data_IF_630046462827
#
_entry.id   IF_630046462827
#
_cell.length_a   1.000
_cell.length_b   1.000
_cell.length_c   1.000
_cell.angle_alpha   90.00
_cell.angle_beta   90.00
_cell.angle_gamma   90.00
#
_symmetry.space_group_name_H-M   'P 1'
#
loop_
_entity.id
_entity.type
_entity.pdbx_description
1 polymer ?
#
# COMPACT_ATOMS: atom_id res chain seq x y z
N UNK A 1 33.73 -3.72 -67.67
CA UNK A 1 33.83 -5.33 -66.30
C UNK A 1 33.39 -4.18 -65.20
N UNK A 2 32.52 -4.89 -64.59
CA UNK A 2 32.19 -4.08 -63.13
C UNK A 2 31.08 -3.39 -63.58
N UNK A 3 29.91 -3.96 -62.31
CA UNK A 3 28.53 -2.85 -62.30
C UNK A 3 27.88 -3.36 -60.62
N UNK A 4 28.43 -2.81 -59.90
CA UNK A 4 27.37 -2.61 -58.58
C UNK A 4 27.85 -1.70 -57.66
N UNK A 5 26.46 -0.24 -57.58
CA UNK A 5 26.03 -0.38 -56.87
C UNK A 5 26.54 -0.71 -55.25
N UNK A 6 26.15 0.61 -53.92
CA UNK A 6 25.36 1.42 -54.03
C UNK A 6 25.67 2.81 -53.03
N UNK A 7 25.68 4.16 -53.47
CA UNK A 7 25.62 4.67 -52.25
C UNK A 7 25.34 5.23 -51.26
N UNK A 8 24.99 4.28 -49.76
CA UNK A 8 24.01 4.40 -48.46
C UNK A 8 24.38 5.79 -48.09
N UNK A 9 23.20 6.61 -48.92
CA UNK A 9 22.82 7.82 -47.79
C UNK A 9 22.21 7.56 -46.85
N UNK A 10 22.69 7.93 -45.66
CA UNK A 10 22.24 8.08 -44.41
C UNK A 10 20.72 8.91 -44.27
N UNK A 11 19.90 8.25 -44.38
CA UNK A 11 18.53 8.75 -44.12
C UNK A 11 18.63 9.38 -42.55
N UNK A 12 18.48 10.22 -42.50
CA UNK A 12 18.41 10.09 -40.66
C UNK A 12 16.32 10.50 -41.02
N UNK A 13 16.39 8.80 -40.30
CA UNK A 13 15.17 8.41 -40.01
C UNK A 13 14.62 9.50 -38.69
N UNK A 14 14.19 11.03 -38.69
CA UNK A 14 13.57 11.52 -37.47
C UNK A 14 12.37 10.72 -37.13
N UNK A 15 12.90 9.95 -36.02
CA UNK A 15 11.79 9.03 -35.23
C UNK A 15 10.26 9.65 -34.96
N UNK A 16 11.01 10.82 -34.57
CA UNK A 16 9.93 11.92 -33.83
C UNK A 16 10.14 13.87 -33.94
N UNK A 17 8.65 14.68 -33.74
CA UNK A 17 9.18 15.78 -33.88
C UNK A 17 8.40 16.18 -33.07
N UNK A 18 8.95 16.46 -31.84
CA UNK A 18 8.56 17.02 -30.11
C UNK A 18 8.13 18.59 -30.71
N UNK A 19 7.08 19.08 -30.48
CA UNK A 19 6.29 20.44 -30.35
C UNK A 19 6.03 20.71 -28.91
N UNK A 20 6.64 21.92 -28.72
CA UNK A 20 6.40 22.74 -27.37
C UNK A 20 5.68 23.59 -27.46
N UNK A 21 4.44 24.17 -27.30
CA UNK A 21 3.26 25.20 -27.65
C UNK A 21 3.01 25.61 -26.00
N UNK A 22 2.96 27.19 -25.73
CA UNK A 22 2.59 27.77 -25.01
C UNK A 22 1.09 28.09 -24.41
N UNK A 23 0.46 27.54 -25.49
CA UNK A 23 -1.45 27.82 -25.22
C UNK A 23 -1.83 26.17 -25.26
N UNK A 24 -2.72 26.02 -24.67
CA UNK A 24 -4.03 24.54 -25.00
C UNK A 24 -4.23 24.54 -26.21
N UNK A 25 -3.07 23.98 -26.96
CA UNK A 25 -3.89 23.60 -28.56
C UNK A 25 -4.54 22.11 -28.61
N UNK A 26 -5.57 22.51 -29.14
CA UNK A 26 -6.99 21.37 -29.36
C UNK A 26 -5.79 19.94 -30.04
N UNK A 27 -5.34 19.10 -29.55
CA UNK A 27 -4.76 18.30 -30.08
C UNK A 27 -5.55 17.09 -31.45
N UNK A 28 -6.85 16.97 -31.47
CA UNK A 28 -7.53 16.50 -32.36
C UNK A 28 -7.89 17.41 -32.95
N UNK A 29 -7.15 19.19 -33.00
CA UNK A 29 -7.29 19.94 -34.15
C UNK A 29 -5.80 19.98 -34.75
N UNK A 30 -4.78 19.84 -33.90
CA UNK A 30 -3.51 19.47 -34.61
C UNK A 30 -3.59 18.23 -35.28
N UNK A 31 -3.96 17.03 -34.63
CA UNK A 31 -4.02 16.24 -35.44
C UNK A 31 -4.24 15.81 -36.63
N UNK A 32 -5.74 16.31 -36.85
CA UNK A 32 -6.35 17.17 -38.22
C UNK A 32 -5.64 17.80 -39.27
N UNK A 33 -4.58 18.43 -38.73
CA UNK A 33 -4.13 19.92 -39.44
C UNK A 33 -3.06 19.14 -40.09
N UNK A 34 -2.18 17.97 -39.27
CA UNK A 34 -0.99 17.30 -39.42
C UNK A 34 -1.79 16.47 -40.76
N UNK A 35 -2.43 15.97 -40.59
CA UNK A 35 -3.34 14.48 -41.64
C UNK A 35 -3.52 15.31 -42.86
N UNK A 36 -4.21 16.19 -43.18
CA UNK A 36 -4.20 16.90 -44.75
C UNK A 36 -2.55 17.69 -44.39
N UNK A 37 -1.87 17.49 -44.20
CA UNK A 37 -0.80 18.17 -44.62
C UNK A 37 0.53 17.07 -45.41
N UNK A 38 0.11 15.59 -44.64
CA UNK A 38 1.22 14.33 -45.17
C UNK A 38 0.07 13.60 -45.81
N UNK A 39 -1.55 13.72 -45.98
CA UNK A 39 -2.45 12.95 -46.77
C UNK A 39 -1.64 13.26 -48.41
N UNK A 40 -1.79 11.80 -48.97
CA UNK A 40 -0.97 11.55 -50.09
C UNK A 40 0.36 11.17 -50.11
N UNK A 41 1.33 11.56 -48.89
CA UNK A 41 2.45 11.56 -48.61
C UNK A 41 3.36 10.60 -48.47
N UNK A 42 2.53 9.50 -47.75
CA UNK A 42 2.60 7.74 -47.32
C UNK A 42 3.49 8.20 -46.05
N UNK A 43 3.02 9.07 -45.48
CA UNK A 43 3.84 8.85 -44.02
C UNK A 43 2.70 8.33 -42.63
N UNK A 44 3.29 7.58 -41.91
CA UNK A 44 1.93 7.28 -40.74
C UNK A 44 2.52 8.18 -39.50
N UNK A 45 2.00 9.09 -39.02
CA UNK A 45 1.79 9.83 -38.14
C UNK A 45 0.84 9.72 -37.11
N UNK A 46 1.37 9.75 -36.04
CA UNK A 46 0.68 9.87 -34.86
C UNK A 46 1.01 10.84 -33.89
N UNK A 47 0.15 11.88 -33.40
CA UNK A 47 0.26 12.80 -32.57
C UNK A 47 -0.43 12.59 -30.86
N UNK A 48 0.15 12.34 -30.25
CA UNK A 48 0.19 12.45 -28.87
C UNK A 48 0.36 13.33 -27.96
N UNK A 49 -0.40 13.22 -26.86
CA UNK A 49 -0.17 14.55 -25.88
C UNK A 49 0.12 14.07 -24.36
N UNK A 50 1.59 14.46 -23.90
CA UNK A 50 1.81 13.78 -22.74
C UNK A 50 1.10 14.27 -21.74
N UNK A 51 1.14 14.79 -21.87
CA UNK A 51 -0.24 15.67 -20.74
C UNK A 51 -1.77 14.87 -20.51
N UNK A 52 -2.32 14.27 -21.72
CA UNK A 52 -3.44 13.95 -21.57
C UNK A 52 -3.04 12.17 -21.15
N UNK A 53 -1.76 11.59 -21.78
CA UNK A 53 -1.42 10.19 -20.75
C UNK A 53 -1.37 10.32 -19.70
N UNK A 54 -0.41 11.78 -19.14
CA UNK A 54 -0.48 11.72 -17.92
C UNK A 54 -1.84 11.69 -16.75
N UNK A 55 -2.53 12.48 -17.09
CA UNK A 55 -4.07 12.83 -16.73
C UNK A 55 -4.66 11.30 -16.83
N UNK A 56 -4.97 10.51 -17.65
CA UNK A 56 -5.53 8.93 -18.28
C UNK A 56 -4.37 8.18 -16.89
N UNK A 57 -3.25 7.88 -17.05
CA UNK A 57 -2.74 7.38 -15.84
C UNK A 57 -2.76 7.73 -14.55
N UNK A 58 -2.55 8.52 -14.53
CA UNK A 58 -3.20 9.35 -13.36
C UNK A 58 -4.62 8.43 -12.21
N UNK A 59 -5.54 8.83 -13.67
CA UNK A 59 -7.14 8.59 -13.52
C UNK A 59 -7.27 6.62 -13.43
N UNK A 60 -6.51 6.45 -14.13
CA UNK A 60 -5.80 4.88 -14.17
C UNK A 60 -5.40 4.02 -12.77
N UNK A 61 -4.43 5.21 -11.83
CA UNK A 61 -4.07 5.03 -10.72
C UNK A 61 -5.27 4.78 -9.52
N UNK A 62 -5.95 6.06 -9.78
CA UNK A 62 -6.77 6.74 -8.69
C UNK A 62 -8.29 5.79 -8.96
N UNK A 63 -8.28 5.08 -9.88
CA UNK A 63 -9.44 4.19 -10.22
C UNK A 63 -9.15 2.76 -9.95
N UNK A 64 -7.59 2.75 -9.28
CA UNK A 64 -7.32 0.96 -9.32
C UNK A 64 -8.11 0.76 -7.65
N UNK A 65 -9.26 0.75 -7.73
CA UNK A 65 -9.62 -0.16 -6.24
C UNK A 65 -9.53 -1.66 -6.28
N UNK A 66 -8.65 -2.04 -6.99
CA UNK A 66 -8.21 -3.61 -6.63
C UNK A 66 -7.56 -3.79 -5.62
N UNK A 67 -6.07 -3.33 -5.58
CA UNK A 67 -5.42 -3.66 -4.87
C UNK A 67 -5.80 -2.91 -3.52
N UNK A 68 -6.37 -1.80 -3.41
CA UNK A 68 -7.13 -1.33 -2.38
C UNK A 68 -8.25 -1.95 -1.19
N UNK A 69 -8.65 -2.52 -2.23
CA UNK A 69 -9.62 -3.65 -1.62
C UNK A 69 -9.27 -4.79 -1.07
N UNK A 70 -8.43 -5.46 -1.58
CA UNK A 70 -7.89 -6.78 -1.15
C UNK A 70 -6.68 -6.10 -0.04
N UNK A 71 -5.97 -5.09 0.31
CA UNK A 71 -5.63 -4.71 0.98
C UNK A 71 -6.57 -4.31 2.52
N UNK A 72 -7.50 -3.82 2.31
CA UNK A 72 -8.30 -3.90 3.26
C UNK A 72 -9.09 -5.41 4.11
N UNK A 73 -9.31 -5.82 3.52
CA UNK A 73 -9.63 -7.27 3.55
C UNK A 73 -8.66 -7.81 4.49
N UNK A 74 -7.78 -8.05 3.60
CA UNK A 74 -6.22 -8.89 4.59
C UNK A 74 -6.18 -8.04 6.00
N UNK A 75 -6.07 -6.50 6.07
CA UNK A 75 -6.33 -6.01 7.15
C UNK A 75 -7.33 -6.43 8.53
N UNK A 76 -8.83 -6.34 7.85
CA UNK A 76 -10.04 -7.12 8.35
C UNK A 76 -9.45 -8.47 9.23
N UNK A 77 -9.00 -9.02 8.08
CA UNK A 77 -8.91 -10.59 8.64
C UNK A 77 -7.47 -10.56 9.96
N UNK A 78 -6.62 -9.87 9.57
CA UNK A 78 -5.68 -9.58 11.02
C UNK A 78 -6.20 -8.92 11.70
N UNK A 79 -6.93 -8.13 12.33
CA UNK A 79 -8.04 -7.50 13.19
C UNK A 79 -8.86 -8.57 13.71
N UNK A 80 -9.46 -9.10 12.60
CA UNK A 80 -10.45 -10.43 13.69
C UNK A 80 -9.23 -11.30 14.76
N UNK A 81 -8.26 -11.72 13.48
CA UNK A 81 -7.47 -12.76 14.51
C UNK A 81 -6.98 -12.13 15.79
N UNK A 82 -6.28 -10.42 16.10
CA UNK A 82 -5.78 -10.39 17.01
C UNK A 82 -6.85 -10.19 17.88
N UNK A 83 -8.00 -9.75 17.59
CA UNK A 83 -9.40 -10.12 18.40
C UNK A 83 -9.61 -11.02 18.86
N UNK A 84 -9.56 -12.68 18.35
CA UNK A 84 -9.67 -13.78 18.96
C UNK A 84 -8.83 -14.32 19.74
N UNK A 85 -7.27 -13.93 19.49
CA UNK A 85 -6.49 -14.09 20.28
C UNK A 85 -6.24 -13.32 21.70
N UNK A 86 -6.79 -12.14 22.10
CA UNK A 86 -6.86 -11.39 22.68
C UNK A 86 -7.81 -11.82 23.79
N UNK A 87 -9.35 -12.41 23.04
CA UNK A 87 -9.97 -13.21 24.23
C UNK A 87 -9.78 -14.33 24.89
N UNK A 88 -9.03 -15.59 23.69
CA UNK A 88 -8.15 -16.61 24.13
C UNK A 88 -7.04 -16.21 25.06
N UNK A 89 -6.39 -15.62 25.23
CA UNK A 89 -5.49 -14.91 26.58
C UNK A 89 -6.49 -14.67 27.87
N UNK A 90 -6.99 -13.56 27.98
CA UNK A 90 -8.24 -13.61 28.82
C UNK A 90 -8.75 -14.48 29.42
N UNK A 91 -9.64 -15.84 28.63
CA UNK A 91 -9.86 -16.45 28.85
C UNK A 91 -8.90 -17.42 29.78
N UNK A 92 -7.49 -18.01 29.00
CA UNK A 92 -6.24 -18.61 30.01
C UNK A 92 -6.39 -17.71 31.02
N UNK A 93 -5.99 -16.50 31.35
CA UNK A 93 -5.94 -15.74 32.75
C UNK A 93 -6.96 -16.02 33.65
N UNK A 94 -8.50 -15.76 33.31
CA UNK A 94 -9.64 -16.01 33.85
C UNK A 94 -9.35 -16.30 35.54
N UNK A 95 -8.68 -17.45 35.99
CA UNK A 95 -8.26 -17.86 36.80
C UNK A 95 -7.97 -16.84 38.13
N UNK A 96 -6.59 -15.94 37.12
CA UNK A 96 -5.68 -15.43 37.99
C UNK A 96 -6.36 -13.85 38.03
N UNK A 97 -6.94 -13.22 36.78
CA UNK A 97 -8.00 -12.79 37.12
C UNK A 97 -8.58 -12.65 38.11
N UNK A 98 -9.92 -13.37 38.52
CA UNK A 98 -10.66 -13.43 39.36
C UNK A 98 -9.78 -13.06 40.99
N UNK A 99 -8.97 -13.76 41.05
CA UNK A 99 -8.21 -13.72 42.28
C UNK A 99 -7.54 -12.81 42.44
N UNK A 100 -7.17 -11.86 41.11
CA UNK A 100 -6.66 -10.11 41.66
C UNK A 100 -7.82 -9.59 41.66
N UNK A 101 -8.89 -10.29 41.52
CA UNK A 101 -10.25 -9.20 41.92
C UNK A 101 -10.63 -9.57 42.89
N UNK A 102 -10.71 -11.04 43.85
CA UNK A 102 -10.94 -11.26 45.02
C UNK A 102 -9.83 -10.29 46.31
N UNK A 103 -8.73 -10.57 45.46
CA UNK A 103 -8.04 -9.17 46.63
C UNK A 103 -7.81 -8.19 46.23
N UNK A 104 -9.10 -7.81 45.69
CA UNK A 104 -9.34 -6.29 45.79
C UNK A 104 -8.56 -5.13 45.24
N UNK A 105 -8.09 -6.11 43.99
CA UNK A 105 -7.27 -4.84 42.76
C UNK A 105 -8.70 -4.18 41.62
N UNK A 106 -8.33 -3.15 40.99
CA UNK A 106 -9.06 -2.31 40.83
C UNK A 106 -8.87 -3.00 39.37
N UNK A 107 -10.14 -3.12 38.35
CA UNK A 107 -10.31 -3.47 36.97
C UNK A 107 -9.09 -2.95 36.67
N UNK A 108 -8.68 -1.40 36.34
CA UNK A 108 -7.89 -0.83 35.67
C UNK A 108 -6.62 -1.43 36.00
N UNK A 109 -6.24 -1.83 37.34
CA UNK A 109 -4.96 -2.97 37.76
C UNK A 109 -4.66 -4.11 36.99
N UNK A 110 -5.64 -4.45 36.87
CA UNK A 110 -6.01 -5.92 36.25
C UNK A 110 -5.00 -5.87 34.69
N UNK A 111 -6.35 -4.76 33.90
CA UNK A 111 -5.86 -4.22 32.59
C UNK A 111 -4.66 -3.80 31.92
N UNK A 112 -4.22 -2.93 33.25
CA UNK A 112 -3.09 -2.63 32.83
C UNK A 112 -1.45 -3.33 32.29
N UNK A 113 -1.41 -4.64 32.83
CA UNK A 113 -0.36 -5.36 32.23
C UNK A 113 -0.98 -5.44 30.76
N UNK A 114 -2.26 -5.84 30.45
CA UNK A 114 -2.19 -6.55 28.87
C UNK A 114 -2.06 -5.12 28.17
N UNK A 115 -2.58 -4.17 28.37
CA UNK A 115 -2.41 -2.57 27.63
C UNK A 115 -1.09 -2.64 27.20
N UNK A 116 -0.01 -2.62 28.38
CA UNK A 116 1.45 -2.74 27.94
C UNK A 116 1.86 -3.89 27.13
N UNK A 117 1.88 -5.05 27.21
CA UNK A 117 1.99 -5.99 26.50
C UNK A 117 1.31 -5.76 24.68
N UNK A 118 0.44 -5.28 24.77
CA UNK A 118 0.14 -5.20 23.19
C UNK A 118 1.15 -4.31 22.72
N UNK A 119 1.16 -2.44 23.61
CA UNK A 119 1.49 -1.56 23.35
C UNK A 119 2.94 -2.41 22.59
N UNK A 120 3.83 -2.81 23.12
CA UNK A 120 4.78 -3.47 22.93
C UNK A 120 4.57 -4.67 21.95
N UNK A 121 3.69 -5.12 21.55
CA UNK A 121 3.20 -5.87 20.64
C UNK A 121 3.37 -5.22 19.00
N UNK A 122 2.83 -4.26 19.81
CA UNK A 122 2.44 -3.64 17.94
C UNK A 122 3.99 -2.85 17.96
N UNK A 123 4.46 -2.38 18.81
CA UNK A 123 5.94 -1.57 18.19
C UNK A 123 6.64 -2.65 17.47
N UNK A 124 6.98 -3.63 18.05
CA UNK A 124 7.41 -4.64 17.44
C UNK A 124 7.32 -4.99 16.49
N UNK A 125 5.80 -5.29 15.80
CA UNK A 125 5.21 -5.90 14.35
C UNK A 125 5.10 -5.05 13.57
N UNK A 126 5.08 -3.63 13.91
CA UNK A 126 5.40 -2.21 12.89
C UNK A 126 7.05 -2.64 12.26
N UNK A 127 8.31 -2.63 13.22
CA UNK A 127 9.83 -2.77 13.11
C UNK A 127 9.70 -3.31 12.24
N UNK A 128 9.52 -4.80 12.77
CA UNK A 128 9.14 -5.87 11.79
C UNK A 128 8.81 -5.92 10.20
N UNK A 129 7.85 -5.55 10.20
CA UNK A 129 6.84 -5.59 9.55
C UNK A 129 7.49 -4.48 8.07
N UNK A 130 8.40 -3.14 8.61
CA UNK A 130 8.55 -2.22 7.85
C UNK A 130 10.05 -2.92 7.13
N UNK A 131 10.87 -3.61 8.49
CA UNK A 131 12.11 -3.94 7.59
C UNK A 131 12.01 -5.41 7.15
N UNK A 132 10.85 -5.86 7.08
CA UNK A 132 10.51 -7.40 5.82
C UNK A 132 10.13 -6.88 4.88
N UNK A 133 8.97 -5.28 4.39
CA UNK A 133 9.12 -4.72 3.64
C UNK A 133 10.15 -4.43 2.79
N UNK A 134 10.89 -4.02 3.42
CA UNK A 134 12.20 -3.45 3.10
C UNK A 134 13.24 -4.44 2.26
N UNK A 135 13.08 -5.48 3.06
CA UNK A 135 13.53 -6.56 2.19
C UNK A 135 13.38 -6.97 1.26
N UNK A 136 12.14 -7.57 0.78
CA UNK A 136 11.43 -7.66 -0.24
C UNK A 136 11.65 -6.82 -1.56
N UNK A 137 11.74 -5.62 -1.02
CA UNK A 137 11.47 -4.77 -1.83
C UNK A 137 12.96 -4.33 -2.55
N UNK A 138 14.36 -4.78 -1.95
CA UNK A 138 15.49 -4.97 -2.00
C UNK A 138 15.77 -6.28 -2.55
N UNK A 139 15.24 -7.86 -2.74
CA UNK A 139 15.55 -8.46 -3.60
C UNK A 139 14.59 -8.54 -4.78
N UNK A 140 13.53 -7.74 -4.91
CA UNK A 140 12.57 -7.54 -5.88
C UNK A 140 13.38 -6.41 -7.14
N UNK A 141 14.31 -5.87 -6.64
CA UNK A 141 15.31 -4.84 -7.58
C UNK A 141 15.80 -5.55 -7.81
N UNK A 142 17.02 -6.06 -6.84
CA UNK A 142 18.11 -7.31 -7.49
C UNK A 142 17.31 -7.66 -8.90
N UNK A 143 16.36 -8.76 -8.25
CA UNK A 143 15.88 -9.67 -9.25
C UNK A 143 15.56 -8.74 -10.77
N UNK A 144 14.83 -7.35 -10.65
CA UNK A 144 14.71 -6.72 -11.41
C UNK A 144 16.17 -5.82 -12.58
N UNK A 145 16.81 -5.71 -12.00
CA UNK A 145 18.64 -5.23 -12.23
C UNK A 145 18.92 -6.25 -12.88
N UNK A 146 18.73 -7.31 -12.49
CA UNK A 146 19.14 -9.06 -13.02
C UNK A 146 18.29 -8.90 -14.58
N UNK A 147 16.69 -8.79 -14.56
CA UNK A 147 16.31 -8.53 -16.12
C UNK A 147 15.85 -7.50 -16.86
N UNK A 148 16.54 -6.42 -16.32
CA UNK A 148 16.67 -4.75 -16.93
C UNK A 148 17.67 -4.90 -17.73
N UNK A 149 18.86 -5.97 -18.07
CA UNK A 149 19.35 -6.39 -19.10
C UNK A 149 18.13 -6.10 -20.49
N UNK A 150 17.16 -6.07 -20.26
CA UNK A 150 15.84 -6.24 -21.20
C UNK A 150 15.00 -5.55 -20.81
N UNK A 151 15.17 -4.64 -21.03
CA UNK A 151 14.45 -2.99 -21.70
C UNK A 151 13.27 -2.77 -20.73
N UNK A 152 12.62 -3.02 -20.12
CA UNK A 152 11.63 -2.49 -19.01
C UNK A 152 11.79 -2.79 -17.42
N UNK A 153 11.61 -1.60 -16.69
CA UNK A 153 11.50 -1.07 -15.45
C UNK A 153 10.40 -0.90 -15.14
N UNK A 154 9.36 -2.38 -14.90
CA UNK A 154 7.89 -2.39 -14.26
C UNK A 154 7.91 -1.94 -12.81
N UNK A 155 8.12 -2.21 -12.46
CA UNK A 155 8.42 -1.65 -10.78
C UNK A 155 9.40 -0.72 -10.10
N UNK A 156 8.16 0.75 -10.07
CA UNK A 156 9.32 1.49 -8.81
C UNK A 156 9.46 1.02 -7.93
N UNK A 157 10.47 1.86 -7.41
CA UNK A 157 10.99 2.17 -6.03
C UNK A 157 10.40 2.16 -4.81
N UNK A 158 9.30 1.01 -4.78
CA UNK A 158 8.48 0.43 -3.82
C UNK A 158 9.30 1.21 -2.11
N UNK A 159 8.86 2.84 -1.39
CA UNK A 159 9.37 3.17 -0.57
C UNK A 159 8.35 3.63 0.56
N UNK A 160 8.23 3.04 1.38
CA UNK A 160 7.67 3.69 3.04
C UNK A 160 8.03 4.87 2.99
N UNK A 161 6.50 4.98 2.70
CA UNK A 161 6.35 7.22 2.43
C UNK A 161 6.31 7.49 4.18
N UNK A 162 6.77 8.72 4.63
CA UNK A 162 6.70 9.07 6.16
C UNK A 162 4.97 9.02 5.75
N UNK A 163 3.82 9.58 5.08
CA UNK A 163 2.57 9.72 5.08
C UNK A 163 2.00 7.92 5.79
N UNK A 164 2.66 6.91 5.18
CA UNK A 164 1.98 6.03 5.39
C UNK A 164 2.45 5.42 6.50
N UNK A 165 3.67 5.60 7.26
CA UNK A 165 3.90 5.62 8.92
C UNK A 165 2.82 6.15 9.76
N UNK A 166 2.46 7.44 9.22
CA UNK A 166 1.87 7.91 10.24
C UNK A 166 0.40 7.45 10.01
N UNK A 167 -0.12 7.07 9.56
CA UNK A 167 -1.12 6.11 9.32
C UNK A 167 -0.94 4.70 9.51
N UNK A 168 -0.15 4.11 9.39
CA UNK A 168 0.13 2.61 10.09
C UNK A 168 -0.30 2.98 12.12
N UNK A 169 0.16 4.16 12.05
CA UNK A 169 1.02 4.42 13.60
C UNK A 169 -0.78 5.14 14.21
N UNK A 170 -1.50 5.62 13.14
CA UNK A 170 -2.42 5.92 14.14
C UNK A 170 -3.86 5.03 13.95
N UNK A 171 -3.54 4.17 13.00
CA UNK A 171 -4.62 2.96 12.66
C UNK A 171 -4.09 2.07 14.33
N UNK A 172 -3.13 1.55 14.53
CA UNK A 172 -2.21 1.07 15.43
C UNK A 172 -2.85 1.78 16.68
N UNK A 173 -3.25 2.93 16.96
CA UNK A 173 -3.77 3.45 18.65
C UNK A 173 -5.12 3.14 18.24
N UNK A 174 -5.71 2.98 17.63
CA UNK A 174 -7.06 2.48 17.33
C UNK A 174 -7.54 1.28 17.76
N UNK A 175 -6.34 0.40 17.20
CA UNK A 175 -6.53 -0.87 17.78
C UNK A 175 -6.22 -1.02 19.24
N UNK A 176 -5.13 -0.61 19.57
CA UNK A 176 -5.17 -0.77 21.16
C UNK A 176 -6.91 -0.09 21.94
N UNK A 177 -7.39 0.77 21.49
CA UNK A 177 -8.06 1.24 22.09
C UNK A 177 -9.15 0.10 22.10
N UNK A 178 -9.57 -0.49 20.97
CA UNK A 178 -10.50 -1.47 20.67
C UNK A 178 -10.47 -2.51 21.31
N UNK A 179 -8.93 -2.70 22.13
CA UNK A 179 -8.51 -4.22 21.82
C UNK A 179 -8.70 -4.03 23.57
N UNK A 180 -8.49 -2.82 24.36
CA UNK A 180 -8.36 -2.37 25.88
C UNK A 180 -9.97 -2.21 26.05
N UNK A 181 -11.20 -1.86 25.19
CA UNK A 181 -12.50 -1.78 25.31
C UNK A 181 -12.82 -3.54 25.71
N UNK A 182 -12.43 -3.82 25.12
CA UNK A 182 -12.95 -6.07 25.10
C UNK A 182 -12.48 -6.35 25.93
N UNK A 183 -11.15 -6.19 26.29
CA UNK A 183 -10.49 -7.07 27.57
C UNK A 183 -11.78 -6.36 29.09
N UNK A 184 -11.38 -4.67 29.08
CA UNK A 184 -12.48 -4.09 29.79
C UNK A 184 -13.45 -4.44 30.27
N UNK A 185 -14.28 -4.82 29.16
CA UNK A 185 -16.03 -5.05 29.65
C UNK A 185 -15.68 -6.59 29.76
N UNK A 186 -14.77 -7.80 29.61
CA UNK A 186 -14.61 -9.41 30.06
C UNK A 186 -14.10 -8.99 31.33
N UNK A 187 -12.88 -8.35 31.88
CA UNK A 187 -12.44 -8.43 33.19
C UNK A 187 -13.89 -7.67 34.05
N UNK A 188 -14.56 -6.79 33.73
CA UNK A 188 -15.79 -6.52 34.14
C UNK A 188 -16.75 -7.73 34.33
N UNK A 189 -17.06 -8.39 33.51
CA UNK A 189 -17.83 -9.43 33.81
C UNK A 189 -17.63 -10.60 34.48
N UNK A 190 -16.44 -11.12 34.82
CA UNK A 190 -16.03 -12.09 35.26
C UNK A 190 -15.67 -11.54 36.97
N UNK A 191 -15.73 -9.96 36.80
CA UNK A 191 -15.90 -9.45 38.62
C UNK A 191 -17.10 -9.84 38.88
N UNK A 192 -18.28 -9.25 37.74
CA UNK A 192 -19.57 -9.48 38.55
C UNK A 192 -19.80 -10.70 39.10
N UNK A 193 -19.60 -11.90 38.20
CA UNK A 193 -19.98 -13.05 38.00
C UNK A 193 -19.30 -13.63 39.77
N UNK A 194 -18.60 -13.68 39.96
CA UNK A 194 -17.50 -13.88 41.04
C UNK A 194 -17.94 -13.36 42.71
N UNK A 195 -18.92 -11.84 42.11
CA UNK A 195 -19.37 -11.54 43.17
C UNK A 195 -20.89 -12.08 43.55
N UNK A 196 -21.38 -12.07 42.62
CA UNK A 196 -22.51 -12.99 42.71
C UNK A 196 -22.71 -14.29 43.57
N UNK A 197 -21.58 -14.71 43.10
CA UNK A 197 -21.06 -16.17 43.57
C UNK A 197 -20.79 -16.31 45.37
N UNK A 198 -20.47 -15.56 46.07
CA UNK A 198 -19.27 -15.12 46.98
C UNK A 198 -20.86 -14.24 48.15
N UNK A 199 -21.74 -13.99 47.54
CA UNK A 199 -22.98 -13.34 48.43
C UNK A 199 -24.30 -13.83 48.72
#
# INVERSE_FOLDING_TARGET
FYCTTLFYSVELLYNGLIIETNDKININELQKKVLKVTEGKGYSYYVTNPNKLLENEKQGIDNMSYPLLLSGTVLFFSFLSIVLTSMAALYMERKNISIRSALGASTFQICLPFIIEYMLLFVLAICIGIMYFQWENSGVIEIQKGLENSIVSFFGTLKVSIESLVVIGALSIVMILVIYAIIYFNVLKIKNTYMKEVL
#
